data_IF_758402922785
#
_entry.id   IF_758402922785
#
_cell.length_a   1.000
_cell.length_b   1.000
_cell.length_c   1.000
_cell.angle_alpha   90.00
_cell.angle_beta   90.00
_cell.angle_gamma   90.00
#
_symmetry.space_group_name_H-M   'P 1'
#
loop_
_entity.id
_entity.type
_entity.pdbx_description
1 polymer ?
#
# COMPACT_ATOMS: atom_id res chain seq x y z
N UNK A 1 27.05 15.95 -60.36
CA UNK A 1 26.48 16.83 -60.22
C UNK A 1 24.80 16.36 -59.84
N UNK A 2 24.08 16.35 -59.07
CA UNK A 2 23.85 15.94 -57.47
C UNK A 2 22.28 15.48 -57.52
N UNK A 3 22.71 14.08 -56.70
CA UNK A 3 21.53 13.32 -56.45
C UNK A 3 21.17 13.80 -54.57
N UNK A 4 20.71 14.80 -54.75
CA UNK A 4 20.39 15.58 -53.06
C UNK A 4 19.21 16.27 -53.21
N UNK A 5 17.66 15.79 -53.30
CA UNK A 5 16.52 16.55 -53.33
C UNK A 5 15.28 15.44 -52.89
N UNK A 6 14.77 16.04 -51.53
CA UNK A 6 14.22 15.12 -50.86
C UNK A 6 14.00 14.28 -49.95
N UNK A 7 15.27 14.19 -48.97
CA UNK A 7 14.85 13.72 -47.29
C UNK A 7 13.45 14.63 -47.26
N UNK A 8 12.32 14.56 -46.86
CA UNK A 8 11.36 15.39 -46.09
C UNK A 8 10.97 14.16 -45.21
N UNK A 9 11.67 14.37 -44.24
CA UNK A 9 11.11 13.64 -42.95
C UNK A 9 9.43 14.05 -42.06
N UNK A 10 8.87 12.96 -42.18
CA UNK A 10 7.41 13.21 -41.43
C UNK A 10 7.48 12.31 -40.23
N UNK A 11 7.95 13.01 -38.90
CA UNK A 11 7.78 11.82 -37.73
C UNK A 11 5.74 12.04 -37.33
N UNK A 12 5.67 10.62 -37.48
CA UNK A 12 4.68 10.26 -37.47
C UNK A 12 4.35 9.90 -35.48
N UNK A 13 5.30 11.19 -35.11
CA UNK A 13 5.07 10.78 -33.52
C UNK A 13 4.27 11.84 -32.62
N UNK A 14 3.80 12.99 -33.06
CA UNK A 14 3.19 13.80 -32.10
C UNK A 14 1.85 12.92 -31.44
N UNK A 15 1.18 11.70 -31.56
CA UNK A 15 0.64 11.33 -31.16
C UNK A 15 1.16 10.64 -29.78
N UNK A 16 2.49 9.92 -29.54
CA UNK A 16 3.12 9.28 -28.45
C UNK A 16 3.34 10.21 -27.24
N UNK A 17 4.06 11.66 -27.74
CA UNK A 17 4.23 12.05 -26.65
C UNK A 17 3.01 12.71 -25.88
N UNK A 18 1.97 13.13 -26.45
CA UNK A 18 0.87 13.30 -26.09
C UNK A 18 0.10 12.68 -24.67
N UNK A 19 0.49 11.02 -25.53
CA UNK A 19 -0.37 10.01 -24.48
C UNK A 19 0.80 9.71 -23.12
N UNK A 20 2.20 10.29 -23.35
CA UNK A 20 3.09 9.81 -22.22
C UNK A 20 2.81 11.25 -21.39
N UNK A 21 2.76 12.46 -21.83
CA UNK A 21 2.37 13.42 -20.87
C UNK A 21 0.95 13.23 -20.12
N UNK A 22 0.06 12.38 -20.25
CA UNK A 22 -1.13 12.05 -19.83
C UNK A 22 -0.94 11.12 -18.68
N UNK A 23 0.10 10.18 -19.28
CA UNK A 23 0.05 9.51 -18.01
C UNK A 23 0.74 9.68 -17.01
N UNK A 24 2.02 10.51 -16.90
CA UNK A 24 2.64 11.21 -15.63
C UNK A 24 1.82 12.48 -15.09
N UNK A 25 0.32 12.52 -15.40
CA UNK A 25 -0.68 13.01 -14.17
C UNK A 25 -1.69 12.27 -13.97
N UNK A 26 -1.55 11.17 -14.10
CA UNK A 26 -2.03 9.96 -13.45
C UNK A 26 -1.33 9.03 -12.45
N UNK A 27 -0.03 9.35 -11.76
CA UNK A 27 0.73 8.99 -11.15
C UNK A 27 -0.28 9.39 -9.39
N UNK A 28 -1.25 10.15 -9.10
CA UNK A 28 -0.66 10.12 -7.99
C UNK A 28 -2.00 9.08 -7.17
N UNK A 29 -3.30 9.29 -8.19
CA UNK A 29 -4.50 8.03 -8.24
C UNK A 29 -3.94 6.04 -8.34
N UNK A 30 -2.13 6.41 -9.13
CA UNK A 30 -1.65 4.88 -9.53
C UNK A 30 -0.86 4.51 -7.94
N UNK A 31 -0.37 5.66 -7.44
CA UNK A 31 0.20 5.25 -6.26
C UNK A 31 -0.57 5.52 -4.84
N UNK A 32 -2.19 5.85 -4.85
CA UNK A 32 -2.77 5.83 -3.45
C UNK A 32 -2.95 4.17 -4.35
N UNK A 33 -3.36 3.96 -5.06
CA UNK A 33 -3.81 2.27 -5.78
C UNK A 33 -2.64 1.70 -5.19
N UNK A 34 -1.80 1.31 -5.74
CA UNK A 34 -0.47 1.05 -5.10
C UNK A 34 -0.34 0.98 -3.54
N UNK A 35 -0.53 1.90 -2.95
CA UNK A 35 -0.80 2.22 -1.54
C UNK A 35 -1.09 1.44 -0.75
N UNK A 36 -2.90 1.27 -1.49
CA UNK A 36 -3.92 0.73 -1.08
C UNK A 36 -3.70 -0.97 -1.08
N UNK A 37 -3.33 -1.36 -2.09
CA UNK A 37 -2.65 -2.87 -2.14
C UNK A 37 -2.03 -3.15 -1.10
N UNK A 38 -1.04 -2.41 -0.86
CA UNK A 38 0.13 -2.64 -0.44
C UNK A 38 -0.24 -2.56 1.32
N UNK A 39 -1.25 -1.73 2.05
CA UNK A 39 -1.78 -1.74 3.46
C UNK A 39 -2.36 -3.18 3.60
N UNK A 40 -3.38 -3.38 2.58
CA UNK A 40 -3.99 -4.51 2.41
C UNK A 40 -3.21 -5.64 2.46
N UNK A 41 -2.21 -5.88 1.64
CA UNK A 41 -1.07 -7.60 1.50
C UNK A 41 -0.38 -6.97 3.15
N UNK A 42 0.19 -6.26 3.99
CA UNK A 42 0.66 -6.05 5.21
C UNK A 42 -0.68 -6.33 6.02
N UNK A 43 -1.68 -5.79 5.81
CA UNK A 43 -2.83 -6.09 6.93
C UNK A 43 -3.34 -7.78 6.86
N UNK A 44 -3.22 -8.28 5.88
CA UNK A 44 -3.32 -10.06 5.62
C UNK A 44 -2.28 -10.84 6.44
N UNK A 45 -1.17 -10.04 6.00
CA UNK A 45 0.12 -10.71 6.79
C UNK A 45 0.20 -10.66 8.44
N UNK A 46 -0.24 -9.37 8.73
CA UNK A 46 -0.26 -8.68 10.19
C UNK A 46 -1.25 -9.80 10.73
N UNK A 47 -2.74 -10.03 9.72
CA UNK A 47 -3.14 -11.21 10.62
C UNK A 47 -2.75 -12.37 10.61
N UNK A 48 -2.50 -12.78 9.97
CA UNK A 48 -1.54 -14.37 9.98
C UNK A 48 -0.62 -14.12 11.12
N UNK A 49 0.50 -13.35 11.48
CA UNK A 49 0.85 -13.32 12.40
C UNK A 49 0.59 -13.55 13.54
N UNK A 50 -0.79 -12.25 14.34
CA UNK A 50 -1.80 -12.58 15.32
C UNK A 50 -2.37 -14.05 15.46
N UNK A 51 -2.88 -14.72 14.41
CA UNK A 51 -3.48 -15.83 15.02
C UNK A 51 -2.19 -16.65 15.16
N UNK A 52 -0.89 -16.68 14.78
CA UNK A 52 0.03 -17.24 15.24
C UNK A 52 0.40 -17.15 16.92
N UNK A 53 0.17 -15.73 17.76
CA UNK A 53 0.41 -15.42 18.84
C UNK A 53 -0.71 -16.75 19.74
N UNK A 54 -0.32 -17.59 20.96
CA UNK A 54 -0.55 -18.19 21.62
C UNK A 54 -0.74 -19.91 21.17
N UNK A 55 0.27 -19.98 20.05
CA UNK A 55 0.38 -21.12 20.03
C UNK A 55 1.69 -21.53 19.90
N UNK A 56 2.37 -22.76 19.60
CA UNK A 56 4.01 -22.91 20.16
C UNK A 56 4.57 -22.33 19.39
N UNK A 57 4.14 -21.83 18.09
CA UNK A 57 4.85 -21.10 17.14
C UNK A 57 4.96 -19.68 17.72
N UNK A 58 4.49 -18.69 19.15
CA UNK A 58 4.60 -17.59 19.20
C UNK A 58 6.31 -17.45 20.00
N UNK A 59 6.99 -17.03 19.22
CA UNK A 59 8.60 -16.95 19.82
C UNK A 59 8.44 -15.19 19.74
N UNK A 60 9.57 -14.92 20.15
CA UNK A 60 10.12 -12.87 20.74
C UNK A 60 10.40 -12.52 18.85
N UNK A 61 10.83 -13.39 18.00
CA UNK A 61 11.25 -12.98 16.47
C UNK A 61 9.82 -12.33 16.02
N UNK A 62 8.81 -13.65 16.50
CA UNK A 62 7.40 -13.41 15.71
C UNK A 62 6.43 -11.95 16.13
N UNK A 63 6.71 -11.98 17.84
CA UNK A 63 5.83 -10.77 18.22
C UNK A 63 6.87 -9.38 17.69
N UNK A 64 8.32 -9.28 17.54
CA UNK A 64 9.00 -8.06 17.06
C UNK A 64 8.55 -8.25 15.29
N UNK A 65 8.20 -9.40 14.90
CA UNK A 65 7.86 -8.88 13.05
C UNK A 65 6.37 -8.37 13.17
N UNK A 66 5.37 -8.98 14.36
CA UNK A 66 3.94 -8.33 13.97
C UNK A 66 4.13 -6.87 14.40
N UNK A 67 4.81 -6.47 15.27
CA UNK A 67 5.26 -5.15 15.63
C UNK A 67 5.64 -4.26 14.42
N UNK A 68 7.13 -4.40 13.82
CA UNK A 68 7.27 -3.84 13.00
C UNK A 68 6.10 -4.06 11.45
N UNK A 69 5.09 -4.70 11.07
CA UNK A 69 4.26 -4.86 10.53
C UNK A 69 3.44 -4.07 10.87
N UNK A 70 2.84 -4.17 12.17
CA UNK A 70 2.11 -3.11 13.02
C UNK A 70 2.64 -1.52 12.05
N UNK A 71 3.39 -1.14 12.89
CA UNK A 71 4.47 0.21 12.28
C UNK A 71 4.56 0.48 11.05
N UNK A 72 4.95 -0.73 10.21
CA UNK A 72 5.10 -0.17 8.72
C UNK A 72 3.43 0.26 7.88
N UNK A 73 2.28 -0.82 8.25
CA UNK A 73 0.96 -0.32 7.98
C UNK A 73 0.23 1.16 8.35
N UNK A 74 0.83 1.57 10.02
CA UNK A 74 0.94 3.23 10.19
C UNK A 74 1.16 3.82 9.19
N UNK A 75 2.72 3.77 9.03
CA UNK A 75 3.55 4.35 7.71
C UNK A 75 2.66 4.08 6.49
N UNK A 76 2.42 3.10 5.87
CA UNK A 76 1.38 3.15 4.71
C UNK A 76 0.32 3.84 4.24
N UNK A 77 -0.29 3.89 5.52
CA UNK A 77 -1.96 4.49 5.86
C UNK A 77 -1.52 5.60 5.42
N UNK A 78 -0.64 6.73 6.66
CA UNK A 78 -0.15 8.01 6.73
C UNK A 78 0.46 8.61 4.93
N UNK A 79 1.11 7.90 4.48
CA UNK A 79 1.97 8.03 3.16
C UNK A 79 0.26 7.74 1.85
N UNK A 80 -0.18 7.15 1.93
CA UNK A 80 -1.28 6.69 1.51
C UNK A 80 -2.58 8.00 1.75
N UNK A 81 -2.84 8.00 2.67
CA UNK A 81 -3.75 9.40 3.12
C UNK A 81 -3.13 10.63 2.49
N UNK A 82 -1.72 10.89 2.72
CA UNK A 82 -1.25 12.52 1.85
C UNK A 82 -1.54 12.03 0.56
N UNK A 83 -0.95 10.80 -0.30
CA UNK A 83 -1.18 10.56 -1.69
C UNK A 83 -2.82 10.85 -2.17
N UNK A 84 -3.54 10.32 -1.14
CA UNK A 84 -5.02 10.40 -1.90
C UNK A 84 -5.58 12.17 -1.71
N UNK A 85 -5.30 12.56 -0.60
CA UNK A 85 -5.25 14.13 -0.86
C UNK A 85 -4.75 14.62 -2.14
N UNK A 86 -3.71 14.68 -2.46
CA UNK A 86 -2.85 15.19 -3.14
C UNK A 86 -3.48 14.93 -4.80
N UNK A 87 -4.12 13.53 -5.00
CA UNK A 87 -4.77 13.26 -6.34
C UNK A 87 -6.12 13.87 -6.43
N UNK A 88 -6.59 14.30 -5.16
CA UNK A 88 -8.36 14.74 -5.18
C UNK A 88 -7.75 16.05 -5.25
N UNK A 89 -6.77 16.99 -4.79
CA UNK A 89 -6.43 18.40 -5.17
C UNK A 89 -5.90 18.59 -6.23
N UNK A 90 -5.38 17.87 -7.42
CA UNK A 90 -4.66 17.33 -8.77
C UNK A 90 -6.40 17.42 -9.82
N UNK A 91 -7.45 16.82 -9.10
CA UNK A 91 -8.57 16.47 -9.60
C UNK A 91 -9.54 17.67 -10.01
N UNK A 92 -9.26 18.45 -9.15
CA UNK A 92 -10.39 19.43 -8.92
C UNK A 92 -9.72 20.71 -9.67
N UNK A 93 -8.48 20.34 -10.18
CA UNK A 93 -7.63 21.49 -10.91
C UNK A 93 -7.57 21.32 -12.18
N UNK A 94 -7.88 20.09 -12.47
CA UNK A 94 -7.74 19.87 -13.89
C UNK A 94 -9.32 19.09 -13.93
N UNK A 95 -9.86 19.19 -15.34
CA UNK A 95 -11.06 18.30 -15.61
C UNK A 95 -10.58 17.35 -16.07
N UNK A 96 -11.36 16.33 -15.10
CA UNK A 96 -11.11 14.58 -15.05
C UNK A 96 -12.22 13.88 -15.58
N UNK A 97 -11.46 13.12 -16.24
CA UNK A 97 -12.68 12.06 -17.03
C UNK A 97 -13.63 11.11 -16.18
N UNK A 98 -14.47 11.15 -16.28
CA UNK A 98 -15.64 10.20 -15.72
C UNK A 98 -14.78 8.51 -14.99
N UNK A 99 -14.39 8.30 -15.98
CA UNK A 99 -13.81 7.14 -15.84
C UNK A 99 -12.66 7.15 -14.31
N UNK A 100 -12.16 8.16 -14.48
CA UNK A 100 -11.00 8.51 -13.58
C UNK A 100 -11.67 8.72 -12.21
N UNK A 101 -12.68 9.62 -12.30
CA UNK A 101 -13.47 10.21 -10.85
C UNK A 101 -13.87 8.73 -10.62
N UNK A 102 -14.57 7.36 -11.40
CA UNK A 102 -15.02 6.06 -10.91
C UNK A 102 -13.74 5.45 -10.28
N UNK A 103 -12.97 5.36 -10.11
CA UNK A 103 -11.75 5.09 -10.12
C UNK A 103 -11.26 5.49 -8.97
N UNK A 104 -11.07 6.59 -8.60
CA UNK A 104 -10.50 7.32 -7.40
C UNK A 104 -11.82 7.24 -6.30
N UNK A 105 -12.88 7.10 -6.36
CA UNK A 105 -14.40 6.79 -5.65
C UNK A 105 -13.70 5.15 -5.25
N UNK A 106 -13.65 4.68 -5.93
CA UNK A 106 -13.61 2.44 -5.63
C UNK A 106 -12.04 3.05 -4.50
N UNK A 107 -10.90 3.41 -5.00
CA UNK A 107 -9.78 3.66 -4.18
C UNK A 107 -9.92 4.22 -2.93
N UNK A 108 -10.26 5.32 -2.62
CA UNK A 108 -10.93 5.63 -1.08
C UNK A 108 -11.60 4.57 -0.41
N UNK A 109 -12.85 3.91 -1.18
CA UNK A 109 -13.44 2.99 -0.49
C UNK A 109 -12.49 1.69 -0.23
N UNK A 110 -11.65 1.03 -1.11
CA UNK A 110 -11.15 -0.10 -0.80
C UNK A 110 -10.20 0.64 0.37
N UNK A 111 -9.44 1.82 0.65
CA UNK A 111 -8.73 2.22 1.32
C UNK A 111 -9.83 2.21 2.79
N UNK A 112 -10.93 2.84 3.23
CA UNK A 112 -11.38 2.78 4.35
C UNK A 112 -11.79 1.22 4.57
N UNK A 113 -12.20 0.10 3.75
CA UNK A 113 -12.55 -1.47 4.19
C UNK A 113 -10.80 -1.84 4.56
N UNK A 114 -9.78 -1.67 3.60
CA UNK A 114 -8.45 -2.37 4.56
C UNK A 114 -8.03 -1.38 5.71
N UNK A 115 -8.29 -0.03 6.09
CA UNK A 115 -8.60 0.92 7.24
C UNK A 115 -9.36 -0.25 8.21
N UNK A 116 -10.73 -0.56 8.15
CA UNK A 116 -11.28 -1.37 9.35
C UNK A 116 -10.65 -2.14 9.86
N UNK A 117 -10.35 -3.03 8.72
CA UNK A 117 -9.84 -4.41 8.81
C UNK A 117 -8.37 -4.56 9.68
N UNK A 118 -7.74 -3.27 9.60
CA UNK A 118 -6.24 -3.00 10.58
C UNK A 118 -6.53 -2.68 11.64
N UNK A 119 -7.77 -1.51 12.04
CA UNK A 119 -8.29 -1.33 13.65
C UNK A 119 -8.55 -2.58 13.92
N UNK A 120 -10.07 -3.91 13.18
CA UNK A 120 -10.05 -5.28 13.76
C UNK A 120 -8.85 -5.83 14.43
N UNK A 121 -8.09 -6.00 13.50
CA UNK A 121 -6.53 -6.68 13.87
C UNK A 121 -5.97 -6.35 14.72
N UNK A 122 -5.81 -5.06 14.92
CA UNK A 122 -5.15 -4.49 16.15
C UNK A 122 -5.50 -4.90 17.51
N UNK A 123 -6.91 -4.50 17.19
CA UNK A 123 -8.08 -5.20 18.63
C UNK A 123 -7.69 -6.72 19.25
N UNK A 124 -7.82 -7.28 17.78
CA UNK A 124 -7.30 -9.09 17.89
C UNK A 124 -6.12 -9.37 18.74
N UNK A 125 -5.26 -8.41 18.08
CA UNK A 125 -3.20 -8.24 18.33
C UNK A 125 -3.63 -7.94 19.94
N UNK A 126 -3.99 -6.79 20.37
CA UNK A 126 -4.01 -7.01 21.61
C UNK A 126 -4.57 -7.81 22.60
N UNK A 127 -5.58 -8.14 22.27
CA UNK A 127 -6.42 -9.12 23.27
C UNK A 127 -5.26 -10.15 22.82
N UNK A 128 -4.85 -10.82 21.68
CA UNK A 128 -3.90 -11.77 22.17
C UNK A 128 -2.71 -11.86 22.79
N UNK A 129 -1.96 -10.64 22.80
CA UNK A 129 -0.73 -10.15 23.39
C UNK A 129 -1.14 -9.69 24.48
N UNK A 130 -2.64 -9.64 25.26
CA UNK A 130 -2.89 -9.63 26.97
C UNK A 130 -3.38 -11.04 27.18
N UNK A 131 -4.07 -11.55 26.22
CA UNK A 131 -4.14 -13.06 26.79
C UNK A 131 -2.80 -14.06 27.19
N UNK A 132 -2.15 -14.01 25.91
CA UNK A 132 -1.01 -15.09 26.11
C UNK A 132 0.31 -14.47 26.59
N UNK A 133 0.94 -14.52 27.85
CA UNK A 133 2.52 -14.03 28.12
C UNK A 133 3.41 -15.23 27.28
N UNK A 134 4.72 -14.32 26.58
CA UNK A 134 5.64 -14.52 25.66
C UNK A 134 6.07 -16.01 26.18
N UNK A 135 5.57 -17.30 25.14
CA UNK A 135 6.42 -18.55 25.68
C UNK A 135 7.70 -18.45 25.96
N UNK A 136 7.96 -18.34 27.03
CA UNK A 136 9.42 -18.58 27.27
C UNK A 136 9.67 -19.97 27.82
N UNK A 137 10.75 -20.96 27.04
CA UNK A 137 11.00 -22.12 26.84
C UNK A 137 12.18 -22.63 27.90
N UNK A 138 11.43 -23.31 28.95
CA UNK A 138 11.67 -24.05 29.70
C UNK A 138 12.88 -24.76 29.89
N UNK A 139 14.18 -24.16 29.25
CA UNK A 139 15.11 -24.64 29.32
C UNK A 139 16.19 -24.18 30.25
N UNK A 140 15.83 -22.90 30.00
CA UNK A 140 16.50 -21.69 31.38
C UNK A 140 16.60 -22.31 32.96
N UNK A 141 15.76 -22.86 33.09
CA UNK A 141 16.10 -23.36 34.91
C UNK A 141 16.36 -24.67 34.92
N UNK A 142 17.33 -25.75 33.95
CA UNK A 142 18.26 -26.46 34.84
C UNK A 142 19.37 -26.57 34.25
N UNK A 143 20.20 -25.89 35.10
CA UNK A 143 21.58 -26.01 35.56
C UNK A 143 21.99 -25.51 36.76
N UNK A 144 21.95 -26.42 37.55
CA UNK A 144 23.08 -26.23 38.85
C UNK A 144 22.67 -24.83 39.83
#
# INVERSE_FOLDING_TARGET
MSFQDLESGRPLTLNARQRQLQQRQNEPSQAVAAGVFQINTAVASFQRLVNSLGTPKDTLELRQKLHKTRLNIGQLVKETSAKLKQASETDQHTEVSASKKIADAKLAKDFQLVLREFQKAQRLAAERETAYAPFVPKEALSSR
#
